data_IF_737179363148
#
_entry.id   IF_737179363148
#
_cell.length_a   1.000
_cell.length_b   1.000
_cell.length_c   1.000
_cell.angle_alpha   90.00
_cell.angle_beta   90.00
_cell.angle_gamma   90.00
#
_symmetry.space_group_name_H-M   'P 1'
#
loop_
_entity.id
_entity.type
_entity.pdbx_description
1 polymer ?
#
# COMPACT_ATOMS: atom_id res chain seq x y z
N UNK A 1 -4.84 6.21 17.65
CA UNK A 1 -5.84 6.06 16.48
C UNK A 1 -5.75 5.53 15.03
N UNK A 2 -6.97 4.27 15.24
CA UNK A 2 -6.32 3.43 14.09
C UNK A 2 -6.78 4.59 12.53
N UNK A 3 -6.17 3.97 11.72
CA UNK A 3 -5.76 4.52 10.29
C UNK A 3 -6.82 4.47 9.90
N UNK A 4 -7.30 5.51 8.87
CA UNK A 4 -8.68 4.94 8.04
C UNK A 4 -8.27 4.49 6.88
N UNK A 5 -7.08 4.25 6.63
CA UNK A 5 -6.81 3.31 5.21
C UNK A 5 -6.62 1.80 5.69
N UNK A 6 -6.91 1.45 6.73
CA UNK A 6 -6.51 0.19 6.67
C UNK A 6 -8.07 -0.49 6.59
N UNK A 7 -8.88 -0.45 7.25
CA UNK A 7 -10.28 -0.67 7.93
C UNK A 7 -11.14 -0.47 6.04
N UNK A 8 -10.73 0.32 5.20
CA UNK A 8 -10.79 0.49 3.86
C UNK A 8 -10.65 -0.47 2.98
N UNK A 9 -9.08 -1.20 2.79
CA UNK A 9 -8.86 -1.76 2.21
C UNK A 9 -9.34 -3.36 2.29
N UNK A 10 -9.64 -3.67 4.27
CA UNK A 10 -10.35 -4.98 4.32
C UNK A 10 -11.86 -5.08 3.78
N UNK A 11 -13.00 -3.60 3.36
CA UNK A 11 -13.89 -3.79 3.10
C UNK A 11 -13.81 -4.03 1.38
N UNK A 12 -12.87 -3.37 1.03
CA UNK A 12 -13.09 -3.72 -0.79
C UNK A 12 -12.05 -5.26 -1.54
N UNK A 13 -11.11 -5.44 -0.18
CA UNK A 13 -10.64 -6.66 -0.84
C UNK A 13 -11.32 -7.73 -1.16
N UNK A 14 -12.39 -8.22 -0.15
CA UNK A 14 -12.73 -9.20 0.02
C UNK A 14 -13.98 -9.34 -1.89
N UNK A 15 -14.27 -8.49 -2.02
CA UNK A 15 -15.48 -8.26 -2.98
C UNK A 15 -14.50 -8.38 -4.72
N UNK A 16 -13.28 -7.66 -4.65
CA UNK A 16 -12.56 -7.17 -5.86
C UNK A 16 -11.92 -8.43 -6.52
N UNK A 17 -12.77 -8.65 -7.72
CA UNK A 17 -11.94 -9.78 -8.67
C UNK A 17 -10.56 -9.27 -8.76
N UNK A 18 -9.18 -10.40 -8.66
CA UNK A 18 -7.92 -10.04 -9.00
C UNK A 18 -7.39 -9.52 -10.41
N UNK A 19 -8.03 -9.97 -11.40
CA UNK A 19 -7.63 -9.49 -12.35
C UNK A 19 -8.58 -8.20 -13.12
N UNK A 20 -9.51 -8.29 -12.53
CA UNK A 20 -10.35 -6.76 -12.80
C UNK A 20 -9.47 -5.46 -12.41
N UNK A 21 -8.97 -5.85 -10.99
CA UNK A 21 -8.37 -4.85 -10.43
C UNK A 21 -6.92 -4.44 -10.83
N UNK A 22 -6.36 -5.59 -11.43
CA UNK A 22 -5.08 -5.12 -12.07
C UNK A 22 -5.60 -4.81 -13.62
N UNK A 23 -6.28 -4.71 -13.62
CA UNK A 23 -6.86 -4.20 -15.21
C UNK A 23 -7.22 -2.18 -14.91
N UNK A 24 -7.59 -2.22 -13.96
CA UNK A 24 -8.31 -0.90 -13.56
C UNK A 24 -6.49 -0.08 -12.64
N UNK A 25 -5.89 -0.89 -12.14
CA UNK A 25 -4.52 -0.31 -11.44
C UNK A 25 -3.92 0.03 -12.87
N UNK A 26 -3.89 -0.49 -14.12
CA UNK A 26 -3.20 0.12 -15.24
C UNK A 26 -3.26 1.60 -15.40
N UNK A 27 -4.41 2.02 -14.93
CA UNK A 27 -4.66 3.56 -15.28
C UNK A 27 -4.36 4.35 -14.05
N UNK A 28 -4.17 3.80 -13.08
CA UNK A 28 -3.95 4.91 -12.28
C UNK A 28 -2.23 5.17 -11.70
N UNK A 29 -1.75 6.08 -11.31
CA UNK A 29 -0.53 6.03 -11.04
C UNK A 29 0.11 5.11 -10.14
N UNK A 30 1.18 4.76 -10.53
CA UNK A 30 1.66 3.31 -9.87
C UNK A 30 2.22 3.66 -8.26
N UNK A 31 2.42 4.85 -7.71
CA UNK A 31 2.68 5.05 -5.98
C UNK A 31 1.16 4.67 -5.64
N UNK A 32 -0.06 4.92 -5.94
CA UNK A 32 -1.22 4.74 -5.67
C UNK A 32 -1.50 3.27 -5.41
N UNK A 33 -1.46 2.53 -6.67
CA UNK A 33 -1.45 0.99 -7.12
C UNK A 33 -0.65 0.35 -6.17
N UNK A 34 0.75 0.62 -5.85
CA UNK A 34 1.48 0.09 -5.14
C UNK A 34 1.05 0.22 -3.14
N UNK A 35 0.86 1.42 -2.38
CA UNK A 35 0.05 1.43 -1.38
C UNK A 35 -1.44 1.12 -1.24
N UNK A 36 -1.85 0.82 -2.31
CA UNK A 36 -2.81 -0.17 -2.61
C UNK A 36 -2.77 -1.95 -2.40
N UNK A 37 -1.79 -2.32 -3.14
CA UNK A 37 -1.38 -3.78 -2.56
C UNK A 37 -0.63 -4.02 -1.26
N UNK A 38 0.18 -2.97 -1.03
CA UNK A 38 0.40 -3.25 0.49
C UNK A 38 -0.41 -3.29 1.35
N UNK A 39 -1.65 -2.66 1.75
CA UNK A 39 -3.12 -2.41 2.47
C UNK A 39 -3.57 -3.46 2.45
N UNK A 40 -3.96 -4.39 0.95
CA UNK A 40 -4.11 -5.33 0.75
C UNK A 40 -3.69 -6.83 1.37
N UNK A 41 -2.38 -6.42 1.14
CA UNK A 41 -1.78 -7.52 1.88
C UNK A 41 -1.54 -7.91 3.15
N UNK A 42 -1.44 -7.03 3.68
CA UNK A 42 -1.71 -6.20 4.83
C UNK A 42 -2.80 -7.05 5.89
N UNK A 43 -4.09 -6.23 5.17
CA UNK A 43 -5.59 -7.29 5.52
C UNK A 43 -5.92 -8.46 5.16
N UNK A 44 -4.16 -9.83 4.28
CA UNK A 44 -5.24 -10.99 4.06
C UNK A 44 -5.30 -10.99 2.68
N UNK A 45 -5.65 -10.28 1.71
CA UNK A 45 -6.61 -10.35 0.66
C UNK A 45 -5.30 -10.28 -0.43
N UNK A 46 -4.48 -11.58 0.09
CA UNK A 46 -3.09 -11.68 -0.58
C UNK A 46 -3.46 -12.44 -2.70
N UNK A 47 -4.21 -12.36 -2.21
CA UNK A 47 -4.43 -12.77 -4.12
C UNK A 47 -4.41 -11.42 -4.80
N UNK A 48 -5.72 -10.78 -4.62
CA UNK A 48 -5.49 -8.94 -4.81
C UNK A 48 -4.45 -8.22 -5.07
N UNK A 49 -3.72 -8.61 -3.52
CA UNK A 49 -2.17 -7.75 -3.56
C UNK A 49 -1.66 -8.52 -4.46
N UNK A 50 -1.35 -9.48 -4.47
CA UNK A 50 -0.53 -10.67 -5.90
C UNK A 50 -0.69 -9.70 -7.18
N UNK A 51 -1.95 -9.46 -7.87
CA UNK A 51 -2.20 -9.01 -8.91
C UNK A 51 -1.82 -7.81 -9.00
N UNK A 52 -1.02 -6.88 -8.07
CA UNK A 52 -1.00 -5.56 -7.85
C UNK A 52 0.52 -5.71 -8.02
N UNK A 53 1.52 -6.92 -7.83
CA UNK A 53 3.20 -6.90 -7.70
C UNK A 53 3.89 -6.32 -8.86
N UNK A 54 3.17 -6.45 -10.27
CA UNK A 54 3.78 -6.32 -11.34
C UNK A 54 3.98 -4.80 -11.39
N UNK A 55 3.27 -3.78 -11.00
CA UNK A 55 3.69 -2.55 -10.98
C UNK A 55 5.20 -2.06 -9.97
N UNK A 56 4.74 -2.39 -8.44
CA UNK A 56 5.82 -2.40 -8.29
C UNK A 56 6.92 -2.92 -8.36
N UNK A 57 7.22 -3.87 -9.09
CA UNK A 57 8.27 -4.09 -9.62
C UNK A 57 8.99 -3.28 -10.53
N UNK A 58 8.04 -2.57 -11.23
CA UNK A 58 8.17 -1.03 -12.21
C UNK A 58 8.86 0.02 -11.37
N UNK A 59 8.80 0.11 -9.98
CA UNK A 59 9.10 1.31 -9.29
C UNK A 59 10.60 1.90 -9.51
N UNK A 60 10.79 2.96 -9.47
CA UNK A 60 12.11 3.27 -9.86
C UNK A 60 12.70 3.95 -8.31
N UNK A 61 11.33 4.22 -7.65
CA UNK A 61 11.83 5.48 -6.50
C UNK A 61 10.83 4.78 -5.19
N UNK A 62 11.59 5.00 -4.27
CA UNK A 62 10.72 4.47 -3.23
C UNK A 62 9.75 5.60 -2.45
N UNK A 63 8.35 5.44 -2.02
CA UNK A 63 7.47 6.48 -1.71
C UNK A 63 6.81 6.12 0.06
N UNK A 64 6.16 7.15 0.19
CA UNK A 64 5.84 7.18 1.89
C UNK A 64 4.28 6.30 1.37
N UNK A 65 4.26 5.42 2.28
CA UNK A 65 2.57 5.08 2.38
C UNK A 65 1.69 6.20 2.43
N UNK A 66 1.49 6.93 3.54
CA UNK A 66 0.90 7.96 3.83
C UNK A 66 1.50 9.04 3.21
N UNK A 67 0.78 9.45 1.75
CA UNK A 67 1.56 10.82 0.82
C UNK A 67 1.16 12.36 1.77
N UNK A 68 0.22 11.96 2.52
CA UNK A 68 0.03 13.56 3.27
C UNK A 68 1.52 13.90 4.17
N UNK A 69 2.14 13.04 5.32
CA UNK A 69 3.43 13.56 5.43
C UNK A 69 4.29 13.81 5.14
N UNK A 70 4.87 14.69 5.61
CA UNK A 70 6.08 16.03 5.40
C UNK A 70 7.35 14.96 5.35
N UNK A 71 7.69 14.26 4.40
CA UNK A 71 8.91 13.39 4.66
C UNK A 71 10.09 13.49 5.74
N UNK A 72 10.28 15.08 5.75
CA UNK A 72 11.66 15.99 6.69
C UNK A 72 11.04 15.02 8.12
N UNK A 73 9.57 15.44 8.17
CA UNK A 73 9.31 15.26 9.50
C UNK A 73 9.37 13.79 10.47
N UNK A 74 8.93 12.76 9.61
CA UNK A 74 9.38 11.21 9.58
C UNK A 74 10.63 11.14 9.64
N UNK A 75 11.48 11.60 8.92
CA UNK A 75 12.92 11.10 9.00
C UNK A 75 14.09 11.23 10.19
N UNK A 76 13.15 11.75 11.19
CA UNK A 76 14.00 12.61 12.59
C UNK A 76 13.38 12.00 13.75
N UNK A 77 12.17 11.23 13.21
CA UNK A 77 11.19 10.71 14.62
C UNK A 77 11.59 9.10 14.70
N UNK A 78 11.86 8.54 13.80
CA UNK A 78 12.07 6.98 14.19
C UNK A 78 12.56 6.55 12.74
N UNK A 79 13.29 5.09 13.18
CA UNK A 79 13.77 4.28 11.31
C UNK A 79 12.78 3.71 10.83
N UNK A 80 12.25 4.70 9.92
CA UNK A 80 11.16 4.49 8.79
C UNK A 80 11.43 2.82 8.50
N UNK A 81 10.61 1.91 8.04
CA UNK A 81 10.73 0.72 8.25
C UNK A 81 10.37 0.46 6.13
N UNK A 82 11.42 -0.42 5.51
CA UNK A 82 11.00 -0.38 4.35
C UNK A 82 10.43 -1.48 3.86
N UNK A 83 9.64 -1.30 3.49
CA UNK A 83 9.05 -2.27 2.49
C UNK A 83 9.58 -2.47 1.22
N UNK A 84 10.53 -3.38 0.52
CA UNK A 84 11.66 -3.98 -0.61
C UNK A 84 10.35 -3.80 -1.52
N UNK A 85 9.16 -4.37 -1.18
CA UNK A 85 8.69 -5.12 -2.53
C UNK A 85 7.64 -4.28 -2.90
N UNK A 86 7.04 -3.54 -2.26
CA UNK A 86 6.22 -2.27 -2.43
C UNK A 86 6.81 -1.10 -2.74
N UNK A 87 8.26 -1.15 -2.47
CA UNK A 87 8.97 -0.02 -2.42
C UNK A 87 8.41 1.14 -1.36
N UNK A 88 8.01 0.84 -0.36
CA UNK A 88 7.23 2.19 0.73
C UNK A 88 8.07 2.23 1.68
N UNK A 89 8.13 3.42 2.23
CA UNK A 89 8.62 3.55 3.49
C UNK A 89 7.13 3.82 4.18
N UNK A 90 7.28 3.10 5.20
CA UNK A 90 6.19 2.45 6.43
C UNK A 90 6.05 3.73 7.46
N UNK A 91 5.68 5.13 7.03
CA UNK A 91 5.80 6.18 8.09
C UNK A 91 4.62 6.54 8.65
N UNK A 92 3.54 5.51 9.05
CA UNK A 92 2.71 5.20 9.66
C UNK A 92 2.57 3.80 9.97
N UNK A 93 2.09 3.69 11.53
CA UNK A 93 1.49 2.30 11.94
C UNK A 93 0.61 1.97 11.26
N UNK A 94 0.04 0.94 10.70
CA UNK A 94 -1.01 0.12 10.21
C UNK A 94 -1.59 -1.10 11.14
N UNK A 95 -2.51 0.06 11.99
CA UNK A 95 -3.22 -1.41 12.95
C UNK A 95 -4.47 -2.01 12.17
N UNK A 96 -4.58 -3.04 11.94
CA UNK A 96 -5.96 -4.14 11.05
C UNK A 96 -6.59 -5.12 12.62
N UNK A 97 -7.47 -4.43 12.48
CA UNK A 97 -8.46 -5.11 13.31
C UNK A 97 -8.58 -6.12 13.10
N UNK A 98 -8.11 -7.57 13.37
CA UNK A 98 -8.49 -9.03 12.84
C UNK A 98 -10.15 -9.11 13.03
#
# INVERSE_FOLDING_TARGET
MASAAGSRAKGLGAKVNPRKLAKLAAVYENSSVRRLGYLLELAGHVRQAKALEPFASKAKSVKPLDPSVKSFIVSLASPLQKNPKWMLLINEPVEIES
#
